data_IF_237505221002
#
_entry.id   IF_237505221002
#
_cell.length_a   1.000
_cell.length_b   1.000
_cell.length_c   1.000
_cell.angle_alpha   90.00
_cell.angle_beta   90.00
_cell.angle_gamma   90.00
#
_symmetry.space_group_name_H-M   'P 1'
#
loop_
_entity.id
_entity.type
_entity.pdbx_description
1 polymer ?
#
# COMPACT_ATOMS: atom_id res chain seq x y z
N UNK A 1 9.13 -53.14 -38.55
CA UNK A 1 8.33 -52.93 -37.45
C UNK A 1 9.43 -51.73 -36.06
N UNK A 2 8.58 -50.56 -36.47
CA UNK A 2 8.96 -49.58 -35.12
C UNK A 2 8.13 -48.84 -34.65
N UNK A 3 7.98 -49.31 -33.35
CA UNK A 3 7.23 -48.49 -32.29
C UNK A 3 7.72 -47.69 -31.88
N UNK A 4 7.52 -46.28 -31.56
CA UNK A 4 7.33 -44.79 -31.47
C UNK A 4 6.16 -44.99 -30.04
N UNK A 5 6.74 -45.43 -28.92
CA UNK A 5 6.00 -44.67 -27.48
C UNK A 5 6.20 -43.14 -27.18
N UNK A 6 5.05 -42.66 -27.81
CA UNK A 6 5.00 -41.30 -26.73
C UNK A 6 4.56 -41.58 -25.61
N UNK A 7 5.37 -41.39 -24.68
CA UNK A 7 5.18 -40.66 -23.19
C UNK A 7 4.54 -39.58 -22.78
N UNK A 8 3.35 -39.37 -22.68
CA UNK A 8 2.44 -38.28 -21.92
C UNK A 8 2.72 -37.67 -20.94
N UNK A 9 3.92 -36.51 -20.45
CA UNK A 9 3.33 -36.06 -19.21
C UNK A 9 2.59 -35.06 -18.82
N UNK A 10 1.63 -35.91 -17.99
CA UNK A 10 0.36 -35.06 -17.36
C UNK A 10 1.24 -33.86 -16.84
N UNK A 11 0.80 -32.56 -16.77
CA UNK A 11 1.23 -31.47 -16.04
C UNK A 11 0.22 -31.42 -14.97
N UNK A 12 0.15 -31.92 -13.62
CA UNK A 12 -0.79 -31.41 -12.63
C UNK A 12 -0.29 -29.40 -12.44
N UNK A 13 -1.47 -29.41 -12.85
CA UNK A 13 -1.42 -27.23 -12.83
C UNK A 13 -2.14 -28.12 -11.07
N UNK A 14 -1.52 -27.34 -10.39
CA UNK A 14 -1.86 -27.11 -9.01
C UNK A 14 -2.67 -26.23 -9.00
N UNK A 15 -4.06 -25.74 -8.96
CA UNK A 15 -4.80 -24.69 -8.77
C UNK A 15 -4.74 -24.41 -7.00
N UNK A 16 -3.79 -23.13 -6.95
CA UNK A 16 -3.58 -22.94 -5.82
C UNK A 16 -5.03 -22.16 -4.75
N UNK A 17 -5.63 -22.69 -4.39
CA UNK A 17 -6.73 -22.04 -4.21
C UNK A 17 -6.14 -20.73 -2.99
N UNK A 18 -6.40 -19.77 -3.67
CA UNK A 18 -6.30 -18.18 -2.78
C UNK A 18 -7.20 -18.49 -2.14
N UNK A 19 -7.14 -19.04 -0.36
CA UNK A 19 -7.60 -18.26 0.32
C UNK A 19 -7.85 -16.55 0.37
N UNK A 20 -9.53 -16.22 0.39
CA UNK A 20 -9.35 -15.29 0.42
C UNK A 20 -8.89 -14.19 1.49
N UNK A 21 -7.35 -13.40 1.97
CA UNK A 21 -6.92 -13.03 3.27
C UNK A 21 -8.23 -11.95 3.86
N UNK A 22 -8.20 -12.41 5.02
CA UNK A 22 -9.22 -11.22 6.34
C UNK A 22 -8.72 -9.82 6.20
N UNK A 23 -9.38 -9.32 5.32
CA UNK A 23 -9.40 -7.73 5.14
C UNK A 23 -9.50 -7.34 6.28
N UNK A 24 -8.11 -6.69 6.57
CA UNK A 24 -8.43 -5.87 8.36
C UNK A 24 -8.82 -4.59 8.16
N UNK A 25 -8.07 -3.70 7.04
CA UNK A 25 -9.22 -2.34 6.81
C UNK A 25 -8.91 -2.36 4.94
N UNK A 26 -9.98 -1.26 5.27
CA UNK A 26 -10.22 -1.14 3.69
C UNK A 26 -10.12 0.14 3.22
N UNK A 27 -8.96 0.58 2.37
CA UNK A 27 -8.36 1.76 1.97
C UNK A 27 -9.58 2.72 0.96
N UNK A 28 -9.90 3.66 0.70
CA UNK A 28 -10.20 4.76 -0.19
C UNK A 28 -9.85 6.43 -0.40
N UNK A 29 -9.49 6.94 -1.72
CA UNK A 29 -9.53 7.76 -1.98
C UNK A 29 -7.84 8.25 -1.50
N UNK A 30 -6.86 7.39 -1.44
CA UNK A 30 -5.89 6.93 -1.53
C UNK A 30 -5.07 7.52 -2.95
N UNK A 31 -4.34 9.00 -2.25
CA UNK A 31 -3.27 10.03 -2.90
C UNK A 31 -2.10 10.05 -2.21
N UNK A 32 -1.00 9.57 -2.92
CA UNK A 32 0.60 10.37 -2.52
C UNK A 32 1.58 10.95 -3.90
N UNK A 33 2.16 11.92 -2.86
CA UNK A 33 3.26 12.67 -4.01
C UNK A 33 3.88 13.83 -3.76
N UNK A 34 5.41 13.72 -4.14
CA UNK A 34 6.01 14.72 -4.00
C UNK A 34 5.59 15.86 -4.31
N UNK A 35 5.57 17.25 -3.81
CA UNK A 35 5.45 18.65 -4.28
C UNK A 35 6.12 19.60 -5.11
N UNK A 36 5.80 19.83 -6.28
CA UNK A 36 7.62 20.19 -6.82
C UNK A 36 7.53 21.40 -6.15
N UNK A 37 9.25 21.57 -6.32
CA UNK A 37 9.87 22.85 -5.80
C UNK A 37 9.34 22.54 -4.35
N UNK A 38 9.38 21.67 -3.63
CA UNK A 38 9.12 21.65 -2.07
C UNK A 38 10.03 20.44 -1.58
N UNK A 39 10.79 20.28 -0.53
CA UNK A 39 11.14 19.29 0.22
C UNK A 39 9.96 18.13 0.60
N UNK A 40 8.71 18.82 0.61
CA UNK A 40 7.69 17.48 1.45
C UNK A 40 6.72 17.09 0.10
N UNK A 41 6.52 15.54 0.38
CA UNK A 41 5.72 14.46 -0.05
C UNK A 41 4.78 14.74 0.95
N UNK A 42 3.40 14.30 0.00
CA UNK A 42 2.06 13.93 0.32
C UNK A 42 1.42 12.24 0.59
N UNK A 43 1.06 12.28 2.11
CA UNK A 43 0.27 11.14 1.69
C UNK A 43 -1.29 11.66 2.32
N UNK A 44 -2.09 10.81 1.43
CA UNK A 44 -3.52 10.89 1.97
C UNK A 44 -4.49 9.84 1.19
N UNK A 45 -5.26 9.26 2.73
CA UNK A 45 -6.23 8.21 2.46
C UNK A 45 -7.39 8.54 3.24
N UNK A 46 -8.64 7.31 3.34
CA UNK A 46 -9.64 7.21 3.82
C UNK A 46 -8.97 5.50 4.56
N UNK A 47 -9.52 5.75 5.16
CA UNK A 47 -9.44 4.35 6.01
C UNK A 47 -10.88 3.52 6.57
N UNK A 48 -11.17 2.31 6.62
CA UNK A 48 -12.73 1.78 7.30
C UNK A 48 -11.98 0.74 7.58
N UNK A 49 -12.70 -0.01 8.88
CA UNK A 49 -12.32 -1.27 9.40
C UNK A 49 -13.88 -2.61 8.70
N UNK A 50 -13.22 -3.00 8.08
CA UNK A 50 -14.41 -4.09 7.53
C UNK A 50 -15.10 -4.72 8.17
N UNK A 51 -16.55 -5.54 8.66
CA UNK A 51 -17.03 -6.10 9.00
C UNK A 51 -17.32 -5.96 10.22
N UNK A 52 -17.04 -4.57 10.60
CA UNK A 52 -17.75 -3.75 11.91
C UNK A 52 -18.73 -2.99 11.37
N UNK A 53 -19.27 -1.91 12.79
CA UNK A 53 -20.40 -1.28 12.23
C UNK A 53 -20.01 0.19 11.58
N UNK A 54 -18.50 0.13 11.38
CA UNK A 54 -17.48 1.62 10.80
C UNK A 54 -18.59 1.53 9.36
N UNK A 55 -18.72 3.24 9.38
CA UNK A 55 -19.56 3.71 8.25
C UNK A 55 -18.80 4.59 7.50
N UNK A 56 -18.04 5.38 8.97
CA UNK A 56 -17.77 6.82 8.31
C UNK A 56 -15.87 6.63 8.41
N UNK A 57 -15.18 6.48 7.46
CA UNK A 57 -14.05 6.30 7.10
C UNK A 57 -13.16 7.26 8.01
N UNK A 58 -11.87 6.92 8.41
CA UNK A 58 -11.08 7.98 9.21
C UNK A 58 -10.32 8.30 8.41
N UNK A 59 -9.95 9.44 8.28
CA UNK A 59 -9.10 10.08 7.36
C UNK A 59 -7.29 10.34 7.74
N UNK A 60 -6.29 9.71 6.88
CA UNK A 60 -4.77 9.32 7.36
C UNK A 60 -4.11 10.58 6.44
N UNK A 61 -3.62 11.34 6.62
CA UNK A 61 -2.81 12.09 5.94
C UNK A 61 -1.60 13.29 6.63
N UNK A 62 -0.77 13.35 5.62
CA UNK A 62 0.54 14.15 6.59
C UNK A 62 1.21 14.55 5.34
N UNK A 63 1.99 15.51 5.48
CA UNK A 63 3.52 15.96 4.96
C UNK A 63 4.89 15.49 5.44
N UNK A 64 5.69 14.68 5.10
CA UNK A 64 6.62 14.68 5.22
C UNK A 64 7.90 14.83 4.17
N UNK A 65 9.16 14.84 5.00
CA UNK A 65 10.68 15.39 3.91
C UNK A 65 10.99 14.27 2.83
N UNK A 66 10.86 14.93 1.73
CA UNK A 66 11.60 13.87 1.11
C UNK A 66 13.10 13.37 1.25
N UNK A 67 13.54 13.59 2.61
CA UNK A 67 15.24 13.50 3.25
C UNK A 67 15.87 13.95 1.80
N UNK A 68 15.87 14.97 0.80
CA UNK A 68 16.90 14.80 -0.25
C UNK A 68 16.93 14.04 -1.60
N UNK A 69 15.87 13.51 -1.57
CA UNK A 69 15.48 12.40 -2.71
C UNK A 69 13.96 12.96 -3.29
N UNK A 70 13.67 12.68 -4.29
CA UNK A 70 12.32 13.03 -5.12
C UNK A 70 11.52 11.74 -5.00
N UNK A 71 11.95 11.07 -4.20
CA UNK A 71 11.12 9.85 -4.13
C UNK A 71 9.94 9.72 -2.46
N UNK A 72 9.16 9.03 -2.70
CA UNK A 72 8.09 8.53 -1.75
C UNK A 72 9.00 8.64 -0.50
N UNK A 73 8.67 9.54 0.74
CA UNK A 73 9.53 8.82 1.87
C UNK A 73 9.03 7.89 2.57
N UNK A 74 10.10 7.52 3.18
CA UNK A 74 9.10 6.72 4.42
C UNK A 74 8.71 7.57 5.52
N UNK A 75 7.34 6.35 6.15
CA UNK A 75 6.68 7.52 7.44
C UNK A 75 6.52 6.52 8.72
N UNK A 76 6.37 6.75 10.05
CA UNK A 76 6.87 5.60 10.76
C UNK A 76 5.52 6.43 11.63
N UNK A 77 4.55 5.40 12.08
CA UNK A 77 3.87 5.65 13.20
C UNK A 77 3.09 7.02 12.66
N UNK A 78 2.85 7.65 11.50
CA UNK A 78 2.14 8.66 11.47
C UNK A 78 0.40 8.84 11.97
N UNK A 79 -0.02 9.58 13.04
CA UNK A 79 -1.34 9.55 13.36
C UNK A 79 -2.50 9.70 11.88
N UNK A 80 -3.69 8.92 12.07
CA UNK A 80 -4.56 9.59 11.39
C UNK A 80 -5.73 10.40 12.51
N UNK A 81 -6.70 11.06 11.61
CA UNK A 81 -7.25 12.26 12.46
C UNK A 81 -8.16 11.75 13.43
N UNK A 82 -8.35 12.29 14.20
CA UNK A 82 -9.66 12.17 15.22
C UNK A 82 -9.53 10.65 15.82
N UNK A 83 -8.53 9.60 15.61
CA UNK A 83 -8.40 8.33 15.53
C UNK A 83 -7.19 7.65 16.46
N UNK A 84 -7.67 6.42 16.64
CA UNK A 84 -6.26 6.29 17.71
C UNK A 84 -5.33 5.01 16.32
N UNK A 85 -5.61 5.25 15.16
CA UNK A 85 -4.93 4.34 14.17
C UNK A 85 -3.70 5.24 13.78
N UNK A 86 -2.73 4.70 13.43
CA UNK A 86 -1.30 4.99 12.55
C UNK A 86 -1.40 4.41 11.63
N UNK A 87 -0.38 5.07 10.29
CA UNK A 87 0.22 4.32 9.91
C UNK A 87 1.74 4.70 9.40
N UNK A 88 2.12 3.68 8.67
CA UNK A 88 3.35 3.87 8.21
C UNK A 88 3.90 3.19 6.81
N UNK A 89 4.89 4.03 6.04
CA UNK A 89 5.00 3.96 4.87
C UNK A 89 6.71 2.97 4.79
N UNK A 90 6.79 1.79 3.91
CA UNK A 90 7.96 1.64 4.46
C UNK A 90 8.65 1.32 2.89
N UNK A 91 9.74 1.95 2.31
CA UNK A 91 10.13 1.52 1.22
C UNK A 91 10.74 0.55 1.40
N UNK A 92 10.91 -0.49 -0.08
CA UNK A 92 11.95 -1.69 -0.65
C UNK A 92 12.40 -1.43 -1.89
N UNK A 93 13.22 -1.90 -2.38
CA UNK A 93 13.59 -2.20 -3.77
C UNK A 93 12.40 -2.40 -5.02
N UNK A 94 11.54 -3.14 -4.79
CA UNK A 94 10.26 -3.38 -5.45
C UNK A 94 9.48 -2.65 -5.67
N UNK A 95 9.01 -1.50 -4.59
CA UNK A 95 7.95 -0.65 -4.43
C UNK A 95 7.89 -0.49 -2.69
N UNK A 96 6.63 0.10 -2.22
CA UNK A 96 6.43 0.66 -1.09
C UNK A 96 5.35 -0.17 -0.10
N UNK A 97 5.31 -0.70 1.11
CA UNK A 97 4.32 -0.52 1.71
C UNK A 97 3.52 -0.03 2.61
N UNK A 98 2.37 0.40 2.49
CA UNK A 98 1.45 1.02 3.41
C UNK A 98 0.98 -0.03 4.07
N UNK A 99 0.85 0.40 5.46
CA UNK A 99 0.45 -0.33 7.11
C UNK A 99 -0.16 0.38 7.94
N UNK A 100 -1.57 0.28 8.12
CA UNK A 100 -2.30 1.07 8.64
C UNK A 100 -2.15 -0.15 10.39
N UNK A 101 -2.41 0.59 11.33
CA UNK A 101 -1.84 -0.09 12.81
C UNK A 101 -3.24 0.19 13.99
N UNK A 102 -3.91 -0.04 14.78
CA UNK A 102 -4.97 0.13 15.29
C UNK A 102 -4.81 -0.53 16.70
N UNK A 103 -4.67 0.28 17.97
CA UNK A 103 -4.81 -0.45 19.53
C UNK A 103 -6.36 -1.46 19.33
N UNK A 104 -6.30 -2.72 19.79
CA UNK A 104 -7.17 -3.18 20.37
C UNK A 104 -6.86 -3.23 22.06
N UNK A 105 -5.74 -3.67 22.83
CA UNK A 105 -5.90 -3.43 23.80
C UNK A 105 -4.56 -2.69 24.11
N UNK A 106 -4.17 -2.44 25.80
CA UNK A 106 -2.75 -1.48 25.84
C UNK A 106 -1.61 -2.58 25.77
N UNK A 107 -1.94 -3.82 25.18
CA UNK A 107 -0.74 -4.54 24.75
C UNK A 107 -0.81 -5.05 22.83
N UNK A 108 -1.33 -4.76 22.40
CA UNK A 108 -1.79 -5.20 20.98
C UNK A 108 -1.93 -4.24 20.04
N UNK A 109 -1.96 -4.60 18.84
CA UNK A 109 -2.05 -3.97 17.36
C UNK A 109 -2.92 -4.66 16.61
N UNK A 110 -4.06 -4.27 16.02
CA UNK A 110 -4.79 -5.03 15.27
C UNK A 110 -3.95 -4.29 13.66
N UNK A 111 -3.35 -4.69 12.93
CA UNK A 111 -2.70 -4.05 11.26
C UNK A 111 -3.15 -4.69 10.56
N UNK A 112 -3.25 -4.00 9.25
CA UNK A 112 -3.33 -4.66 7.84
C UNK A 112 -2.52 -3.60 6.93
N UNK A 113 -1.77 -4.48 5.88
CA UNK A 113 -1.19 -3.67 4.80
C UNK A 113 -0.74 -4.29 3.53
N UNK A 114 -0.65 -3.15 2.88
CA UNK A 114 -0.76 -3.31 1.60
C UNK A 114 0.85 -3.06 0.69
N UNK A 115 0.71 -3.86 -0.08
CA UNK A 115 2.14 -3.62 -1.04
C UNK A 115 1.55 -2.68 -2.69
N UNK A 116 2.52 -2.10 -2.88
CA UNK A 116 2.39 -0.57 -3.61
C UNK A 116 4.09 -1.31 -4.62
N UNK A 117 3.50 -1.89 -5.71
CA UNK A 117 4.18 -1.89 -6.21
C UNK A 117 5.25 -0.80 -7.47
N UNK A 118 6.46 -0.84 -7.78
CA UNK A 118 6.97 0.27 -8.33
C UNK A 118 6.25 0.92 -9.34
N UNK A 119 5.42 -0.25 -10.50
CA UNK A 119 4.62 0.09 -11.82
C UNK A 119 3.58 1.54 -11.25
N UNK A 120 3.35 1.44 -10.06
CA UNK A 120 2.43 2.18 -9.54
C UNK A 120 2.75 3.63 -9.05
N UNK A 121 4.20 4.08 -9.17
CA UNK A 121 4.78 5.02 -8.72
C UNK A 121 5.73 5.42 -9.78
N UNK A 122 4.89 6.88 -10.27
CA UNK A 122 5.42 7.03 -11.93
C UNK A 122 6.40 8.50 -11.59
N UNK A 123 7.68 8.89 -12.00
CA UNK A 123 8.48 10.12 -11.80
C UNK A 123 7.99 10.77 -13.20
N UNK A 124 7.40 12.05 -12.80
CA UNK A 124 7.07 13.41 -13.45
C UNK A 124 8.31 14.27 -13.95
N UNK A 125 8.97 14.42 -15.03
CA UNK A 125 9.92 15.61 -14.95
C UNK A 125 9.07 17.35 -15.14
N UNK A 126 9.26 17.78 -14.23
CA UNK A 126 9.18 19.23 -14.43
C UNK A 126 9.85 20.06 -14.25
N UNK A 127 9.88 21.24 -15.25
CA UNK A 127 10.76 21.86 -15.94
C UNK A 127 12.10 22.42 -15.08
N UNK A 128 12.21 21.86 -13.38
CA UNK A 128 13.23 22.12 -12.58
C UNK A 128 13.29 21.05 -11.95
N UNK A 129 12.20 19.98 -11.81
CA UNK A 129 12.55 19.21 -10.95
C UNK A 129 12.06 17.91 -10.81
N UNK A 130 12.65 16.61 -10.67
CA UNK A 130 11.48 15.11 -10.81
C UNK A 130 10.93 15.09 -9.40
N UNK A 131 9.66 14.71 -9.51
CA UNK A 131 8.71 14.28 -8.35
C UNK A 131 7.98 12.96 -8.42
N UNK A 132 8.51 11.92 -7.88
CA UNK A 132 7.49 10.71 -7.62
C UNK A 132 6.23 11.13 -7.19
N UNK A 133 4.78 10.33 -7.92
CA UNK A 133 3.58 10.46 -7.45
C UNK A 133 3.08 8.66 -7.48
N UNK A 134 2.30 8.52 -6.51
CA UNK A 134 0.88 7.16 -7.00
C UNK A 134 0.12 7.69 -8.21
N UNK A 135 0.11 6.53 -9.04
CA UNK A 135 -0.39 6.81 -10.15
C UNK A 135 -1.41 4.88 -10.27
N UNK A 136 -1.56 4.62 -9.22
CA UNK A 136 -2.42 3.36 -8.80
C UNK A 136 -3.89 3.35 -8.63
N UNK A 137 -4.30 2.14 -7.94
CA UNK A 137 -5.45 2.43 -7.83
C UNK A 137 -5.82 3.29 -6.24
N UNK A 138 -7.03 4.04 -6.23
CA UNK A 138 -7.06 5.09 -5.32
C UNK A 138 -8.06 4.24 -3.98
N UNK A 139 -8.31 2.78 -4.38
CA UNK A 139 -8.87 1.46 -3.55
C UNK A 139 -8.18 0.46 -3.25
N UNK A 140 -7.98 0.05 -1.79
CA UNK A 140 -7.64 -1.61 -1.85
C UNK A 140 -7.73 -1.73 -0.56
N UNK A 141 -7.59 -3.63 -0.52
CA UNK A 141 -7.87 -4.11 0.90
C UNK A 141 -5.66 -3.43 1.82
N UNK A 142 -6.48 -3.87 2.71
CA UNK A 142 -5.26 -3.97 3.71
C UNK A 142 -4.83 -5.19 4.22
N UNK A 143 -4.46 -6.00 4.61
CA UNK A 143 -4.08 -7.55 4.90
C UNK A 143 -3.28 -7.69 5.88
#
# INVERSE_FOLDING_TARGET
MQFLNILATAAVASAAAISKRDVTFAVSNFNAGCIPHSALCSYNFTVIQPGTMETTGVECSGLFLANGTSLLPNVHEAPCKESSRTFDVARCPEGLTLTVSQPVTPSSNQTGSHFIPNDQLVIADQPNAAVQSYAGPTSFDLE
#
